data_IF_177304909782
#
_entry.id   IF_177304909782
#
_cell.length_a   1.000
_cell.length_b   1.000
_cell.length_c   1.000
_cell.angle_alpha   90.00
_cell.angle_beta   90.00
_cell.angle_gamma   90.00
#
_symmetry.space_group_name_H-M   'P 1'
#
loop_
_entity.id
_entity.type
_entity.pdbx_description
1 polymer ?
#
# COMPACT_ATOMS: atom_id res chain seq x y z
N UNK A 1 -30.48 19.94 -21.63
CA UNK A 1 -28.83 19.50 -21.83
C UNK A 1 -28.46 19.45 -20.46
N UNK A 2 -28.20 18.19 -19.53
CA UNK A 2 -27.54 18.37 -18.39
C UNK A 2 -25.73 18.10 -18.52
N UNK A 3 -25.29 19.27 -17.97
CA UNK A 3 -23.44 19.50 -18.36
C UNK A 3 -22.89 18.20 -17.50
N UNK A 4 -22.37 17.15 -18.14
CA UNK A 4 -21.79 16.08 -17.00
C UNK A 4 -20.43 16.76 -16.46
N UNK A 5 -20.68 16.73 -15.02
CA UNK A 5 -19.56 17.05 -14.24
C UNK A 5 -18.39 16.13 -14.77
N UNK A 6 -17.60 16.65 -15.24
CA UNK A 6 -15.88 16.33 -15.02
C UNK A 6 -15.73 16.08 -13.79
N UNK A 7 -15.46 14.97 -13.34
CA UNK A 7 -14.37 14.36 -12.95
C UNK A 7 -12.96 15.22 -12.71
N UNK A 8 -12.59 15.70 -11.61
CA UNK A 8 -11.72 16.33 -11.71
C UNK A 8 -10.71 15.35 -10.98
N UNK A 9 -9.83 14.69 -11.72
CA UNK A 9 -8.80 14.37 -11.66
C UNK A 9 -7.76 14.57 -10.59
N UNK A 10 -8.10 14.86 -9.41
CA UNK A 10 -6.47 15.78 -8.65
C UNK A 10 -5.32 14.91 -9.21
N UNK A 11 -4.46 15.32 -9.89
CA UNK A 11 -3.31 14.69 -10.33
C UNK A 11 -2.55 15.08 -8.76
N UNK A 12 -1.93 14.06 -8.24
CA UNK A 12 -1.36 14.27 -7.49
C UNK A 12 0.03 14.54 -7.98
N UNK A 13 0.84 16.19 -7.30
CA UNK A 13 1.94 16.74 -7.63
C UNK A 13 3.27 16.12 -7.32
N UNK A 14 3.75 15.07 -7.88
CA UNK A 14 4.45 14.50 -7.14
C UNK A 14 6.02 15.41 -7.45
N UNK A 15 6.19 16.55 -7.99
CA UNK A 15 7.04 17.41 -8.38
C UNK A 15 7.86 18.04 -7.01
N UNK A 16 6.76 18.21 -5.38
CA UNK A 16 6.69 18.77 -5.06
C UNK A 16 6.58 17.73 -3.22
N UNK A 17 6.93 16.73 -3.64
CA UNK A 17 6.34 15.80 -2.23
C UNK A 17 7.87 15.77 -1.26
N UNK A 18 7.54 16.22 -0.29
CA UNK A 18 8.92 16.39 1.03
C UNK A 18 9.26 14.42 1.24
N UNK A 19 10.83 14.56 1.03
CA UNK A 19 11.46 13.55 1.68
C UNK A 19 11.41 13.76 2.80
N UNK A 20 11.77 11.95 3.65
CA UNK A 20 11.75 12.12 4.99
C UNK A 20 13.19 12.06 4.86
N UNK A 21 13.93 12.82 5.36
CA UNK A 21 15.59 12.85 5.00
C UNK A 21 16.20 12.33 6.83
N UNK A 22 15.37 12.38 7.45
CA UNK A 22 15.40 12.18 9.00
C UNK A 22 14.42 11.59 9.58
N UNK A 23 14.39 10.88 10.61
CA UNK A 23 13.62 10.11 11.58
C UNK A 23 12.89 10.92 12.57
N UNK A 24 11.77 10.87 13.01
CA UNK A 24 11.60 11.72 14.33
C UNK A 24 10.59 10.44 15.40
N UNK A 25 11.13 11.01 16.69
CA UNK A 25 9.99 10.03 17.61
C UNK A 25 8.60 9.51 17.46
N UNK A 26 8.79 8.59 18.06
CA UNK A 26 7.55 7.32 17.68
C UNK A 26 5.94 8.90 18.54
N UNK A 27 5.06 8.97 17.68
CA UNK A 27 3.71 9.92 18.48
C UNK A 27 3.08 9.39 19.61
N UNK A 28 3.35 9.89 20.87
CA UNK A 28 2.87 9.83 21.66
C UNK A 28 1.02 9.41 21.62
N UNK A 29 0.14 9.68 20.83
CA UNK A 29 -0.83 9.20 20.63
C UNK A 29 -0.74 7.26 19.82
N UNK A 30 0.18 6.57 19.57
CA UNK A 30 0.51 5.33 19.37
C UNK A 30 0.47 4.34 20.56
N UNK A 31 1.17 5.18 21.97
CA UNK A 31 0.54 4.72 23.53
C UNK A 31 -1.25 3.59 23.52
N UNK A 32 -1.81 4.75 22.83
CA UNK A 32 -3.58 3.94 23.07
C UNK A 32 -2.97 3.13 22.31
N UNK A 33 -2.20 2.44 21.36
CA UNK A 33 -2.59 1.33 20.63
C UNK A 33 -2.42 0.16 21.24
N UNK A 34 -1.44 0.07 22.36
CA UNK A 34 -0.75 -1.28 23.17
C UNK A 34 -1.64 -1.68 23.73
N UNK A 35 -1.73 -3.18 24.09
CA UNK A 35 -2.77 -4.03 24.91
C UNK A 35 -2.03 -4.57 25.56
N UNK A 36 -2.25 -5.37 26.77
CA UNK A 36 -1.56 -5.84 27.78
C UNK A 36 -2.05 -7.49 27.34
N UNK A 37 -1.48 -8.43 27.43
CA UNK A 37 -1.71 -9.08 27.61
C UNK A 37 -1.14 -10.57 28.96
N UNK A 38 -2.09 -10.89 29.52
CA UNK A 38 -1.17 -11.77 30.71
C UNK A 38 -1.26 -13.32 29.47
N UNK A 39 -0.39 -13.71 29.87
CA UNK A 39 0.17 -15.12 29.09
C UNK A 39 -0.22 -15.80 30.65
N UNK A 40 -0.26 -17.32 30.13
CA UNK A 40 -0.64 -18.58 31.33
C UNK A 40 0.04 -18.58 32.05
N UNK A 41 1.39 -18.24 31.93
CA UNK A 41 2.54 -18.14 33.06
C UNK A 41 2.87 -17.15 34.16
N UNK A 42 1.56 -15.95 33.42
CA UNK A 42 1.78 -14.85 34.36
C UNK A 42 2.47 -13.99 34.39
N UNK A 43 3.18 -13.61 32.44
CA UNK A 43 3.74 -12.67 32.32
C UNK A 43 3.14 -12.10 31.41
N UNK A 44 3.59 -10.65 31.77
CA UNK A 44 2.51 -9.60 30.82
C UNK A 44 2.91 -9.28 29.74
N UNK A 45 2.31 -9.30 28.87
CA UNK A 45 3.60 -8.67 27.32
C UNK A 45 2.50 -7.66 26.81
N UNK A 46 3.15 -6.69 26.21
CA UNK A 46 2.37 -5.39 25.52
C UNK A 46 2.75 -5.78 24.25
N UNK A 47 1.40 -5.99 23.28
CA UNK A 47 1.28 -5.91 21.71
C UNK A 47 0.66 -4.79 21.54
N UNK A 48 1.72 -3.96 20.34
CA UNK A 48 0.95 -3.56 19.66
C UNK A 48 -0.27 -4.53 18.64
N UNK A 49 -1.78 -3.61 18.72
CA UNK A 49 -2.63 -4.18 17.69
C UNK A 49 -2.47 -3.89 16.57
N UNK A 50 -2.61 -4.85 15.21
CA UNK A 50 -2.52 -4.18 14.26
C UNK A 50 -3.00 -2.77 13.11
N UNK A 51 -2.53 -2.08 12.71
CA UNK A 51 -3.34 -0.97 12.65
C UNK A 51 -4.59 -0.93 11.95
N UNK A 52 -5.76 0.28 12.16
CA UNK A 52 -6.97 0.08 11.95
C UNK A 52 -6.88 -0.20 10.09
N UNK A 53 -7.64 -0.65 9.38
CA UNK A 53 -7.74 -0.89 8.68
C UNK A 53 -8.76 0.24 7.48
N UNK A 54 -7.99 1.10 6.67
CA UNK A 54 -8.68 1.99 6.08
C UNK A 54 -8.83 1.53 4.42
N UNK A 55 -10.28 1.55 3.91
CA UNK A 55 -10.48 1.15 2.95
C UNK A 55 -10.67 2.22 1.73
N UNK A 56 -10.14 2.53 0.64
CA UNK A 56 -10.20 3.05 -0.48
C UNK A 56 -10.50 2.56 -2.07
N UNK A 57 -11.36 3.43 -3.13
CA UNK A 57 -11.38 3.00 -4.29
C UNK A 57 -10.66 3.65 -5.50
N UNK A 58 -9.80 4.53 -4.98
CA UNK A 58 -9.40 5.68 -5.54
C UNK A 58 -7.78 5.23 -5.50
N UNK A 59 -7.05 5.22 -6.33
CA UNK A 59 -5.49 5.44 -5.99
C UNK A 59 -4.80 6.47 -5.96
N UNK A 60 -5.62 7.76 -5.93
CA UNK A 60 -5.04 9.37 -5.39
C UNK A 60 -5.48 9.09 -3.96
N UNK A 61 -6.65 8.80 -3.85
CA UNK A 61 -7.51 8.91 -2.49
C UNK A 61 -5.75 8.16 -1.38
N UNK A 62 -5.45 6.83 -2.10
CA UNK A 62 -5.42 5.58 -1.32
C UNK A 62 -3.07 6.50 -1.29
N UNK A 63 -2.37 7.30 -2.35
CA UNK A 63 -1.50 7.49 -2.46
C UNK A 63 -1.50 9.23 -1.54
N UNK A 64 -2.36 9.86 -1.51
CA UNK A 64 -2.34 11.30 -0.59
C UNK A 64 -2.85 10.18 0.75
N UNK A 65 -3.33 9.59 1.04
CA UNK A 65 -3.18 8.68 2.16
C UNK A 65 -2.12 8.60 3.18
N UNK A 66 -1.02 7.64 2.11
CA UNK A 66 0.36 6.99 2.63
C UNK A 66 1.40 8.88 2.81
N UNK A 67 1.17 9.56 1.86
CA UNK A 67 1.64 11.26 2.15
C UNK A 67 0.94 11.45 3.33
N UNK A 68 -0.04 11.52 3.54
CA UNK A 68 -0.61 12.29 4.74
C UNK A 68 -0.27 11.64 6.08
N UNK A 69 0.29 10.64 6.34
CA UNK A 69 0.90 9.77 7.25
C UNK A 69 1.90 9.75 7.72
N UNK A 70 2.86 9.68 6.17
CA UNK A 70 4.11 10.17 6.66
C UNK A 70 4.21 11.87 7.27
N UNK A 71 3.33 13.16 7.29
CA UNK A 71 2.94 14.09 7.71
C UNK A 71 3.07 14.03 8.74
N UNK A 72 2.27 13.38 9.31
CA UNK A 72 1.51 12.71 10.63
C UNK A 72 2.73 12.16 11.31
N UNK A 73 3.83 11.40 11.08
CA UNK A 73 4.69 10.60 11.58
C UNK A 73 4.14 9.92 11.79
N UNK A 74 3.31 8.86 11.50
CA UNK A 74 2.45 7.66 11.72
C UNK A 74 2.51 6.52 10.93
N UNK A 75 3.82 6.91 9.93
CA UNK A 75 3.76 5.84 9.04
C UNK A 75 4.20 4.87 9.01
N UNK A 76 4.77 4.19 9.93
CA UNK A 76 5.58 3.05 10.78
C UNK A 76 4.33 2.11 11.15
N UNK A 77 3.31 3.10 11.16
CA UNK A 77 1.96 2.04 12.03
C UNK A 77 0.76 2.45 10.58
N UNK A 78 0.39 2.41 9.98
CA UNK A 78 -0.49 2.00 9.27
C UNK A 78 -1.33 0.96 8.40
N UNK A 79 -2.70 0.87 8.27
CA UNK A 79 -3.33 -0.03 7.26
C UNK A 79 -4.00 0.00 5.70
N UNK A 80 -3.20 0.09 4.82
CA UNK A 80 -4.35 0.67 3.65
C UNK A 80 -4.68 -0.63 3.00
N UNK A 81 -5.97 -0.46 2.26
CA UNK A 81 -6.75 -1.29 1.12
C UNK A 81 -6.73 -0.56 0.08
N UNK A 82 -6.95 -0.44 -0.90
CA UNK A 82 -6.96 -0.27 -2.07
C UNK A 82 -8.23 -1.18 -2.91
N UNK A 83 -9.42 -1.23 -3.28
CA UNK A 83 -9.65 -1.94 -4.29
C UNK A 83 -10.23 -0.85 -5.80
N UNK A 84 -9.10 -1.32 -6.86
CA UNK A 84 -9.28 -0.44 -8.33
C UNK A 84 -9.72 -1.05 -9.45
N UNK A 85 -9.64 -0.39 -10.96
CA UNK A 85 -9.43 -0.91 -12.18
C UNK A 85 -7.90 -0.45 -12.35
N UNK A 86 -7.12 -0.97 -12.61
CA UNK A 86 -5.86 -0.48 -13.26
C UNK A 86 -5.64 0.31 -14.59
N UNK A 87 -5.10 1.38 -14.64
CA UNK A 87 -5.10 2.09 -15.56
C UNK A 87 -5.20 1.89 -17.14
N UNK A 88 -4.54 0.79 -17.58
CA UNK A 88 -4.19 -0.07 -18.47
C UNK A 88 -6.16 -0.80 -18.99
N UNK A 89 -6.58 -1.24 -17.79
CA UNK A 89 -8.06 -1.41 -18.25
C UNK A 89 -8.80 -1.06 -18.65
N UNK A 90 -8.73 0.25 -17.72
CA UNK A 90 -9.48 1.68 -18.09
C UNK A 90 -9.67 2.02 -19.76
N UNK A 91 -8.41 2.32 -19.86
CA UNK A 91 -7.51 3.03 -21.14
C UNK A 91 -8.24 2.02 -22.47
N UNK A 92 -8.08 0.37 -21.73
CA UNK A 92 -8.70 -0.63 -22.94
C UNK A 92 -10.19 -0.49 -23.18
N UNK A 93 -11.20 0.15 -22.15
CA UNK A 93 -12.28 -0.22 -22.09
C UNK A 93 -13.02 1.39 -22.55
N UNK A 94 -12.29 2.67 -22.28
CA UNK A 94 -12.46 3.72 -22.73
C UNK A 94 -12.96 4.70 -21.78
N UNK A 95 -12.88 4.07 -20.77
CA UNK A 95 -13.58 4.15 -19.50
C UNK A 95 -15.60 3.74 -18.96
N UNK A 96 -15.53 2.55 -19.60
CA UNK A 96 -16.84 2.19 -19.84
C UNK A 96 -16.62 0.55 -19.15
N UNK A 97 -16.80 0.60 -17.82
CA UNK A 97 -16.62 -0.67 -17.41
C UNK A 97 -17.41 -1.94 -17.86
N UNK A 98 -18.48 -1.64 -18.54
CA UNK A 98 -19.67 -2.46 -19.26
C UNK A 98 -19.15 -3.15 -20.27
N UNK A 99 -17.82 -2.75 -20.71
CA UNK A 99 -17.32 -3.02 -22.38
C UNK A 99 -16.17 -3.91 -21.63
N UNK A 100 -15.58 -4.05 -20.33
CA UNK A 100 -14.91 -5.22 -19.88
C UNK A 100 -14.81 -6.44 -20.16
N UNK A 101 -13.98 -7.12 -20.82
CA UNK A 101 -14.12 -8.80 -21.29
C UNK A 101 -14.08 -9.85 -21.01
N UNK A 102 -14.86 -10.79 -20.41
CA UNK A 102 -14.24 -11.79 -19.41
C UNK A 102 -13.07 -12.38 -19.45
N UNK A 103 -12.42 -11.83 -20.35
CA UNK A 103 -10.88 -12.51 -20.05
C UNK A 103 -10.46 -11.61 -20.16
N UNK A 104 -10.41 -10.51 -19.52
CA UNK A 104 -9.50 -9.17 -18.83
C UNK A 104 -9.50 -9.58 -17.20
N UNK A 105 -8.69 -10.55 -17.08
CA UNK A 105 -9.02 -11.18 -15.73
C UNK A 105 -7.62 -12.02 -15.24
N UNK A 106 -7.17 -12.52 -14.29
CA UNK A 106 -6.08 -13.48 -13.98
C UNK A 106 -5.39 -14.26 -14.94
N UNK A 107 -6.41 -15.07 -15.79
CA UNK A 107 -6.41 -16.00 -16.39
C UNK A 107 -5.95 -15.87 -18.21
N UNK A 108 -6.03 -14.31 -18.32
CA UNK A 108 -4.80 -13.87 -19.21
C UNK A 108 -3.74 -13.40 -18.86
N UNK A 109 -2.84 -14.05 -19.89
CA UNK A 109 -1.13 -13.56 -20.08
C UNK A 109 -0.67 -11.97 -20.63
N UNK A 110 -1.73 -11.53 -21.07
CA UNK A 110 -1.44 -10.13 -21.41
C UNK A 110 -2.01 -9.26 -20.09
N UNK A 111 -3.09 -9.69 -19.17
CA UNK A 111 -3.45 -8.88 -17.58
C UNK A 111 -2.53 -9.11 -16.81
N UNK A 112 -2.14 -10.49 -16.77
CA UNK A 112 -0.61 -10.44 -15.76
C UNK A 112 0.43 -9.76 -16.08
N UNK A 113 0.87 -9.59 -16.97
CA UNK A 113 2.26 -8.86 -17.35
C UNK A 113 1.87 -7.57 -17.32
N UNK A 114 1.18 -6.65 -18.22
CA UNK A 114 0.41 -5.34 -17.60
C UNK A 114 0.45 -5.25 -15.99
N UNK A 115 -0.31 -6.04 -15.40
CA UNK A 115 -0.27 -5.78 -13.66
C UNK A 115 0.94 -5.55 -13.19
N UNK A 116 1.59 -6.86 -13.51
CA UNK A 116 2.99 -6.85 -12.88
C UNK A 116 3.90 -5.46 -13.50
N UNK A 117 3.60 -4.93 -14.66
CA UNK A 117 4.73 -3.64 -14.97
C UNK A 117 3.88 -2.59 -14.16
N UNK A 118 2.72 -2.30 -13.96
CA UNK A 118 2.17 -1.04 -13.30
C UNK A 118 2.22 -1.28 -12.05
N UNK A 119 2.16 -2.74 -11.29
CA UNK A 119 3.05 -2.33 -9.72
C UNK A 119 4.10 -2.01 -9.29
N UNK A 120 5.36 -2.64 -10.43
CA UNK A 120 6.58 -1.85 -10.37
C UNK A 120 7.24 -0.70 -11.02
N UNK A 121 6.34 -0.22 -11.89
CA UNK A 121 7.04 0.63 -12.26
C UNK A 121 5.24 2.00 -11.97
N UNK A 122 4.61 2.09 -11.60
CA UNK A 122 3.41 3.03 -10.88
C UNK A 122 3.38 2.44 -9.54
N UNK A 123 2.56 1.25 -9.10
CA UNK A 123 2.27 1.35 -7.62
C UNK A 123 3.57 1.72 -6.46
N UNK A 124 4.66 0.61 -6.71
CA UNK A 124 5.69 0.59 -5.65
C UNK A 124 6.16 2.43 -5.84
N UNK A 125 6.51 2.53 -6.96
CA UNK A 125 7.26 3.78 -7.27
C UNK A 125 6.90 5.23 -6.96
N UNK A 126 5.39 5.04 -6.64
CA UNK A 126 4.18 6.63 -6.57
C UNK A 126 4.19 5.88 -5.25
N UNK A 127 4.01 4.60 -4.52
CA UNK A 127 3.98 5.20 -2.89
C UNK A 127 5.19 5.48 -2.39
N UNK A 128 6.97 5.12 -3.08
CA UNK A 128 8.01 5.23 -2.62
C UNK A 128 8.27 7.31 -2.69
N UNK A 129 7.44 7.50 -3.66
CA UNK A 129 7.31 8.84 -3.82
C UNK A 129 6.56 9.49 -2.61
N UNK A 130 5.37 8.93 -2.15
CA UNK A 130 4.36 9.49 -1.72
C UNK A 130 4.94 9.67 0.17
N UNK A 131 5.87 8.68 0.64
CA UNK A 131 5.63 8.07 1.93
C UNK A 131 6.89 8.67 2.25
N UNK A 132 8.03 9.40 0.88
CA UNK A 132 9.43 10.07 1.53
C UNK A 132 10.26 9.31 2.18
N UNK A 133 10.38 7.85 1.50
CA UNK A 133 11.38 6.95 2.19
C UNK A 133 11.73 6.40 1.26
N UNK A 134 12.84 5.45 1.67
CA UNK A 134 13.19 4.47 0.16
C UNK A 134 12.49 2.95 1.01
N UNK A 135 11.69 2.45 -0.60
CA UNK A 135 10.95 1.51 -0.61
C UNK A 135 11.82 0.21 -1.27
N UNK A 136 12.76 -1.08 -0.76
CA UNK A 136 13.17 -2.01 -1.26
C UNK A 136 12.11 -3.46 -1.09
N UNK A 137 11.18 -3.29 -1.85
CA UNK A 137 10.50 -4.91 -2.10
C UNK A 137 10.96 -5.80 -3.12
N UNK A 138 11.83 -6.48 -2.09
CA UNK A 138 12.78 -7.53 -2.56
C UNK A 138 11.64 -8.74 -3.81
N UNK A 139 11.84 -9.60 -3.64
CA UNK A 139 10.97 -10.56 -5.13
C UNK A 139 10.19 -10.82 -4.03
N UNK A 140 9.00 -10.65 -5.12
CA UNK A 140 7.35 -11.25 -4.74
C UNK A 140 7.56 -12.76 -4.53
N UNK A 141 6.66 -13.11 -3.37
CA UNK A 141 6.07 -14.26 -3.19
C UNK A 141 5.14 -14.38 -3.83
N UNK A 142 4.88 -15.29 -5.08
CA UNK A 142 3.73 -15.78 -5.79
C UNK A 142 2.75 -16.54 -5.33
N UNK A 143 1.92 -16.55 -4.99
CA UNK A 143 0.68 -17.21 -4.60
C UNK A 143 -0.37 -17.12 -5.96
N UNK A 144 -0.53 -18.71 -6.55
CA UNK A 144 -1.86 -18.85 -7.59
C UNK A 144 -2.64 -19.68 -7.19
N UNK A 145 -3.88 -19.56 -7.11
CA UNK A 145 -4.99 -20.10 -6.62
C UNK A 145 -5.55 -20.64 -7.85
N UNK A 146 -7.18 -21.36 -7.90
CA UNK A 146 -7.63 -21.42 -9.05
C UNK A 146 -8.23 -20.02 -9.18
N UNK A 147 -8.22 -19.73 -7.93
CA UNK A 147 -9.29 -18.37 -8.18
C UNK A 147 -8.80 -17.02 -7.97
N UNK A 148 -7.40 -17.08 -7.74
CA UNK A 148 -6.65 -15.57 -7.62
C UNK A 148 -5.36 -16.23 -7.69
N UNK A 149 -4.81 -14.63 -7.89
CA UNK A 149 -2.99 -14.68 -8.03
C UNK A 149 -2.78 -13.90 -6.77
N UNK A 150 -1.96 -13.40 -5.96
CA UNK A 150 -1.72 -12.92 -4.95
C UNK A 150 -0.12 -12.43 -5.26
N UNK A 151 0.83 -11.34 -5.31
CA UNK A 151 1.62 -11.02 -4.81
C UNK A 151 1.97 -10.68 -4.08
N UNK A 152 2.80 -11.58 -3.13
CA UNK A 152 3.84 -10.87 -1.45
C UNK A 152 4.75 -10.01 -1.51
N UNK A 153 4.97 -8.94 -1.56
CA UNK A 153 5.71 -8.34 -1.22
C UNK A 153 5.90 -7.96 0.35
N UNK A 154 7.92 -7.90 0.69
CA UNK A 154 8.20 -7.94 2.25
C UNK A 154 9.40 -6.93 1.90
N UNK A 155 9.54 -6.03 2.82
CA UNK A 155 10.42 -4.99 2.78
C UNK A 155 11.04 -4.57 4.29
N UNK A 156 11.87 -5.42 5.13
CA UNK A 156 12.34 -5.25 6.65
C UNK A 156 13.79 -4.50 6.76
N UNK A 157 13.90 -3.68 4.82
CA UNK A 157 15.28 -3.15 5.44
C UNK A 157 15.16 -1.86 6.29
N UNK A 158 16.32 -1.17 5.96
CA UNK A 158 16.51 0.11 6.92
C UNK A 158 15.75 1.39 5.71
N UNK A 159 14.71 1.59 5.01
CA UNK A 159 14.27 2.11 4.89
C UNK A 159 14.69 3.86 4.02
N UNK A 160 16.28 3.65 3.80
CA UNK A 160 17.24 4.47 3.57
C UNK A 160 17.51 5.63 4.84
N UNK A 161 17.39 4.92 5.96
CA UNK A 161 17.43 5.60 6.94
C UNK A 161 18.81 4.69 7.49
N UNK A 162 19.71 5.20 8.60
CA UNK A 162 20.85 4.47 9.23
C UNK A 162 20.50 3.66 10.12
N UNK A 163 21.23 2.70 10.66
CA UNK A 163 20.95 2.02 11.41
C UNK A 163 21.08 2.71 13.34
N UNK A 164 21.97 3.67 13.33
CA UNK A 164 21.77 4.63 14.73
C UNK A 164 20.86 5.59 14.41
N UNK A 165 20.34 6.48 13.30
CA UNK A 165 18.97 6.75 13.55
C UNK A 165 17.95 5.78 13.79
N UNK A 166 17.41 4.14 13.49
CA UNK A 166 16.55 3.66 13.94
C UNK A 166 16.60 3.53 15.17
N UNK A 167 17.88 2.90 15.67
CA UNK A 167 18.08 2.63 17.21
C UNK A 167 17.93 3.84 18.20
N UNK A 168 18.49 5.24 17.63
CA UNK A 168 18.31 6.40 18.50
C UNK A 168 16.66 6.69 18.96
N UNK A 169 15.63 5.93 18.07
CA UNK A 169 14.50 6.53 18.05
C UNK A 169 13.69 5.19 18.59
N UNK A 170 14.27 3.81 18.15
CA UNK A 170 13.82 2.67 18.35
C UNK A 170 12.27 2.56 17.58
N UNK A 171 12.83 2.73 16.24
CA UNK A 171 12.30 2.89 15.36
C UNK A 171 12.53 1.95 14.13
N UNK A 172 11.69 0.70 14.33
CA UNK A 172 12.11 -0.48 13.70
C UNK A 172 10.72 -0.58 12.98
N UNK A 173 10.46 -1.09 11.32
CA UNK A 173 9.27 -1.29 11.35
C UNK A 173 9.55 -2.03 9.85
N UNK A 174 8.51 -2.79 9.32
CA UNK A 174 8.23 -4.10 7.90
C UNK A 174 7.01 -3.36 7.45
N UNK A 175 7.24 -3.36 5.72
CA UNK A 175 6.36 -3.15 4.92
C UNK A 175 5.89 -4.18 4.31
N UNK A 176 4.56 -4.32 4.75
CA UNK A 176 3.63 -5.73 3.69
C UNK A 176 2.72 -5.35 2.65
N UNK A 177 3.17 -4.90 1.54
CA UNK A 177 2.65 -4.96 0.21
C UNK A 177 2.03 -6.44 -0.50
N UNK A 178 0.74 -6.73 -0.69
CA UNK A 178 -0.17 -7.85 -1.02
C UNK A 178 -1.20 -7.11 -2.47
N UNK A 179 -0.59 -7.77 -3.47
CA UNK A 179 -1.70 -7.37 -4.89
C UNK A 179 -2.36 -8.44 -4.91
N UNK A 180 -3.77 -8.77 -5.14
CA UNK A 180 -4.36 -9.49 -5.70
C UNK A 180 -5.29 -9.31 -6.98
N UNK A 181 -5.34 -10.11 -7.55
CA UNK A 181 -6.62 -10.12 -8.87
C UNK A 181 -7.14 -11.53 -8.75
N UNK A 182 -8.26 -11.77 -9.21
CA UNK A 182 -9.44 -12.72 -9.34
C UNK A 182 -9.59 -13.27 -10.82
N UNK A 183 -10.02 -14.32 -10.72
CA UNK A 183 -10.60 -14.81 -12.28
C UNK A 183 -11.84 -14.32 -12.85
N UNK A 184 -12.47 -13.65 -12.25
CA UNK A 184 -14.01 -13.14 -12.61
C UNK A 184 -13.71 -11.58 -13.08
N UNK A 185 -13.21 -10.37 -12.39
CA UNK A 185 -13.01 -9.38 -13.21
C UNK A 185 -11.39 -9.14 -12.97
N UNK A 186 -11.45 -7.44 -14.19
CA UNK A 186 -10.42 -7.01 -13.41
C UNK A 186 -10.23 -6.55 -12.44
N UNK A 187 -10.63 -6.14 -11.45
CA UNK A 187 -10.60 -5.55 -10.26
C UNK A 187 -9.07 -6.16 -9.59
N UNK A 188 -8.45 -5.28 -9.18
CA UNK A 188 -7.17 -5.46 -8.11
C UNK A 188 -7.59 -5.04 -6.85
N UNK A 189 -7.51 -5.56 -5.94
CA UNK A 189 -7.23 -5.80 -4.87
C UNK A 189 -5.67 -5.35 -4.30
N UNK A 190 -5.40 -4.51 -3.36
CA UNK A 190 -3.74 -3.66 -2.87
C UNK A 190 -4.64 -3.81 -1.52
N UNK A 191 -3.48 -4.54 -0.19
CA UNK A 191 -3.00 -4.51 0.75
C UNK A 191 -1.75 -4.02 1.19
N UNK A 192 -1.87 -3.02 1.49
CA UNK A 192 -0.78 -2.07 2.40
C UNK A 192 -0.15 -2.05 4.24
N UNK A 193 0.77 -2.24 4.76
CA UNK A 193 0.74 -2.34 5.94
C UNK A 193 2.12 -1.74 5.90
N UNK A 194 2.45 -1.37 7.26
CA UNK A 194 3.08 -0.51 8.31
C UNK A 194 3.37 -1.01 9.47
N UNK A 195 3.73 -2.53 9.44
CA UNK A 195 4.26 -2.72 11.05
C UNK A 195 5.45 -2.15 11.95
N UNK A 196 5.36 -1.78 13.40
CA UNK A 196 6.54 -1.66 13.76
C UNK A 196 7.01 -3.34 14.17
N UNK A 197 8.84 -3.25 14.13
CA UNK A 197 9.45 -4.43 14.39
C UNK A 197 9.59 -4.90 15.90
#
# INVERSE_FOLDING_TARGET
MTKSKKNQVVELNFDNLEKLDHLKPVPKSRSSSITSIESDDGSISEMLKPPPRKDFDDIVAFESYIRDETWDNDFDYCHAHLAYYPPFILKEVHDNLDKIKPTMNKNSRKFRRNLQHHIKRHLMQEMQLCSGFEMDFGKAVVEETPKSITWKFEDAGLHGFSEEEEDLFDRHWKLELQVKCNNENPLVEVDYRAIPL
#
